data_IF_666126088533
#
_entry.id   IF_666126088533
#
_cell.length_a   1.000
_cell.length_b   1.000
_cell.length_c   1.000
_cell.angle_alpha   90.00
_cell.angle_beta   90.00
_cell.angle_gamma   90.00
#
_symmetry.space_group_name_H-M   'P 1'
#
loop_
_entity.id
_entity.type
_entity.pdbx_description
1 polymer ?
#
# COMPACT_ATOMS: atom_id res chain seq x y z
N UNK A 1 7.38 -14.03 4.70
CA UNK A 1 7.06 -12.72 5.34
C UNK A 1 7.72 -12.73 6.26
N UNK A 2 7.48 -13.31 7.52
CA UNK A 2 7.91 -13.51 8.75
C UNK A 2 9.95 -13.19 8.11
N UNK A 3 9.97 -13.66 7.39
CA UNK A 3 12.16 -13.78 6.47
C UNK A 3 11.86 -12.63 6.79
N UNK A 4 11.46 -11.32 5.90
CA UNK A 4 11.24 -10.17 5.65
C UNK A 4 11.41 -9.16 6.93
N UNK A 5 10.95 -9.42 7.47
CA UNK A 5 10.64 -8.73 8.99
C UNK A 5 11.57 -9.31 10.02
N UNK A 6 12.49 -10.22 9.67
CA UNK A 6 13.68 -10.60 10.39
C UNK A 6 14.82 -10.39 10.30
N UNK A 7 14.93 -9.65 8.91
CA UNK A 7 16.01 -9.48 8.44
C UNK A 7 16.68 -8.14 8.73
N UNK A 8 17.88 -8.42 9.40
CA UNK A 8 18.41 -7.60 10.16
C UNK A 8 19.71 -6.39 9.48
N UNK A 9 19.29 -6.63 7.99
CA UNK A 9 20.24 -5.84 6.87
C UNK A 9 19.53 -4.98 6.64
N UNK A 10 18.09 -4.83 6.78
CA UNK A 10 16.72 -3.82 6.27
C UNK A 10 16.53 -2.93 7.19
N UNK A 11 16.39 -1.76 7.14
CA UNK A 11 16.03 -1.09 8.31
C UNK A 11 14.02 -0.71 8.05
N UNK A 12 12.95 -0.33 8.70
CA UNK A 12 11.70 -0.66 9.04
C UNK A 12 10.96 -0.71 7.35
N UNK A 13 11.48 1.22 6.61
CA UNK A 13 10.78 1.08 5.24
C UNK A 13 11.04 0.23 4.22
N UNK A 14 12.55 -0.19 4.40
CA UNK A 14 13.01 -1.04 3.13
C UNK A 14 12.20 -2.67 3.20
N UNK A 15 11.85 -2.91 4.70
CA UNK A 15 11.22 -4.11 5.08
C UNK A 15 9.73 -3.82 4.37
N UNK A 16 8.78 -2.79 4.67
CA UNK A 16 7.87 -2.30 4.08
C UNK A 16 7.90 -2.40 2.65
N UNK A 17 8.72 -2.00 2.03
CA UNK A 17 8.81 -1.97 0.36
C UNK A 17 8.75 -3.07 -0.10
N UNK A 18 9.66 -4.04 0.54
CA UNK A 18 10.16 -5.70 0.16
C UNK A 18 8.65 -6.14 0.15
N UNK A 19 8.07 -6.60 1.40
CA UNK A 19 6.47 -6.78 1.38
C UNK A 19 5.58 -6.38 0.35
N UNK A 20 5.34 -4.71 0.16
CA UNK A 20 4.59 -4.07 -0.81
C UNK A 20 4.94 -4.86 -2.07
N UNK A 21 6.37 -4.80 -2.56
CA UNK A 21 6.60 -5.44 -4.07
C UNK A 21 6.39 -6.65 -3.86
N UNK A 22 6.66 -7.64 -3.14
CA UNK A 22 5.83 -9.18 -3.13
C UNK A 22 3.72 -9.11 -3.24
N UNK A 23 3.77 -8.64 -2.79
CA UNK A 23 2.56 -8.51 -2.55
C UNK A 23 2.01 -8.32 -4.14
N UNK A 24 2.24 -7.02 -4.65
CA UNK A 24 1.64 -6.14 -5.71
C UNK A 24 2.47 -7.45 -7.27
N UNK A 25 3.48 -7.94 -6.62
CA UNK A 25 3.97 -9.13 -7.99
C UNK A 25 2.65 -10.16 -7.43
N UNK A 26 2.47 -10.90 -6.78
CA UNK A 26 1.79 -11.97 -6.69
C UNK A 26 0.23 -11.64 -6.77
N UNK A 27 -0.05 -9.93 -6.68
CA UNK A 27 -1.39 -10.01 -7.40
C UNK A 27 -1.74 -9.86 -8.86
N UNK A 28 -0.45 -8.98 -9.52
CA UNK A 28 -0.04 -9.44 -11.16
C UNK A 28 0.14 -10.38 -11.33
N UNK A 29 0.57 -11.46 -11.26
CA UNK A 29 0.46 -12.78 -11.67
C UNK A 29 -0.09 -14.16 -11.29
N UNK A 30 -1.28 -13.58 -10.57
CA UNK A 30 -2.35 -14.25 -9.68
C UNK A 30 -4.07 -13.97 -10.32
N UNK A 31 -4.80 -14.82 -11.11
CA UNK A 31 -6.33 -14.64 -11.06
C UNK A 31 -6.95 -14.26 -9.73
N UNK A 32 -6.53 -14.94 -8.74
CA UNK A 32 -6.64 -14.74 -7.40
C UNK A 32 -6.46 -13.57 -7.06
N UNK A 33 -5.55 -13.13 -6.87
CA UNK A 33 -5.09 -11.64 -7.21
C UNK A 33 -5.60 -10.22 -7.54
N UNK A 34 -6.02 -10.87 -8.59
CA UNK A 34 -6.40 -9.57 -9.64
C UNK A 34 -7.98 -9.60 -9.07
N UNK A 35 -8.88 -10.87 -8.70
CA UNK A 35 -10.04 -10.88 -8.29
C UNK A 35 -10.48 -10.21 -7.15
N UNK A 36 -9.39 -10.69 -5.82
CA UNK A 36 -9.33 -9.50 -5.17
C UNK A 36 -9.46 -7.98 -5.00
N UNK A 37 -8.77 -7.73 -6.50
CA UNK A 37 -9.04 -5.83 -6.58
C UNK A 37 -10.34 -5.74 -6.94
N UNK A 38 -10.92 -6.53 -7.71
CA UNK A 38 -12.02 -6.21 -8.14
C UNK A 38 -13.09 -6.22 -6.90
N UNK A 39 -13.33 -7.12 -6.39
CA UNK A 39 -13.89 -7.28 -5.04
C UNK A 39 -14.04 -6.34 -4.27
N UNK A 40 -12.74 -5.33 -4.20
CA UNK A 40 -12.50 -4.46 -3.08
C UNK A 40 -13.58 -3.33 -3.72
N UNK A 41 -14.49 -3.01 -5.03
CA UNK A 41 -15.21 -2.68 -5.21
C UNK A 41 -17.10 -3.18 -4.95
N UNK A 42 -17.39 -4.07 -4.58
CA UNK A 42 -18.53 -4.79 -3.86
C UNK A 42 -18.46 -4.53 -2.56
N UNK A 43 -20.02 -3.10 -2.01
CA UNK A 43 -19.97 -2.91 -0.82
C UNK A 43 -20.14 -3.61 0.24
N UNK A 44 -20.37 -5.31 0.44
CA UNK A 44 -20.01 -5.86 1.10
C UNK A 44 -18.12 -6.65 1.22
N UNK A 45 -17.57 -7.02 0.37
CA UNK A 45 -16.58 -6.88 0.36
C UNK A 45 -15.64 -6.02 1.27
N UNK A 46 -16.25 -4.33 0.90
CA UNK A 46 -15.54 -3.20 1.17
C UNK A 46 -15.69 -3.02 2.97
N UNK A 47 -16.85 -3.56 2.94
CA UNK A 47 -17.10 -3.39 4.59
C UNK A 47 -16.36 -4.30 5.13
N UNK A 48 -16.14 -5.56 4.80
CA UNK A 48 -15.05 -6.47 5.52
C UNK A 48 -14.03 -6.13 5.46
N UNK A 49 -13.43 -5.50 4.07
CA UNK A 49 -12.16 -4.99 4.31
C UNK A 49 -11.66 -4.12 5.78
N UNK A 50 -12.71 -2.83 6.18
CA UNK A 50 -12.40 -2.05 6.62
C UNK A 50 -12.90 -2.99 8.01
N UNK A 51 -13.41 -3.57 8.42
CA UNK A 51 -13.01 -3.84 9.50
C UNK A 51 -12.18 -4.96 9.73
N UNK A 52 -11.66 -5.63 9.29
CA UNK A 52 -10.08 -5.97 8.92
C UNK A 52 -8.98 -5.09 9.26
N UNK A 53 -9.13 -3.98 8.52
CA UNK A 53 -8.23 -3.18 8.53
C UNK A 53 -8.47 -2.23 10.06
N UNK A 54 -9.13 -2.50 10.41
CA UNK A 54 -9.54 -1.82 12.31
C UNK A 54 -9.04 -3.16 13.14
N UNK A 55 -9.21 -4.04 13.11
CA UNK A 55 -8.93 -4.85 13.82
C UNK A 55 -7.53 -5.60 13.93
N UNK A 56 -7.12 -5.54 12.84
CA UNK A 56 -5.90 -5.85 12.53
C UNK A 56 -4.72 -5.46 11.55
N UNK A 57 -5.16 -5.11 10.86
CA UNK A 57 -3.57 -3.96 9.88
C UNK A 57 -3.34 -2.45 10.68
N UNK A 58 -4.48 -1.92 11.21
CA UNK A 58 -3.52 -0.58 12.16
C UNK A 58 -2.88 -0.75 12.90
N UNK A 59 -3.00 -1.96 14.04
CA UNK A 59 -1.65 -2.35 14.81
C UNK A 59 -0.70 -2.56 14.46
N UNK A 60 -0.31 -3.24 13.36
CA UNK A 60 0.77 -3.75 12.56
C UNK A 60 1.38 -2.24 12.54
N UNK A 61 0.26 -1.80 11.32
CA UNK A 61 0.98 -0.26 11.07
C UNK A 61 1.67 0.67 11.50
N UNK A 62 0.50 0.74 12.51
CA UNK A 62 1.31 1.58 14.05
C UNK A 62 2.75 0.98 14.56
N UNK A 63 2.61 -0.27 14.90
CA UNK A 63 4.47 -0.61 14.94
C UNK A 63 5.25 -0.60 14.65
N UNK A 64 4.55 -0.29 13.06
CA UNK A 64 6.05 -0.30 11.62
C UNK A 64 6.04 1.16 11.97
N UNK A 65 5.41 1.74 12.35
CA UNK A 65 5.30 3.60 12.09
C UNK A 65 6.34 3.34 13.22
N UNK A 66 6.23 3.52 14.65
CA UNK A 66 7.02 3.47 15.39
C UNK A 66 8.33 3.02 15.38
N UNK A 67 8.91 1.61 14.65
CA UNK A 67 10.06 1.34 14.17
C UNK A 67 10.82 1.88 13.50
N UNK A 68 9.67 2.26 12.40
CA UNK A 68 10.76 3.29 11.58
C UNK A 68 11.14 4.95 11.90
N UNK A 69 10.31 5.30 12.64
CA UNK A 69 10.85 6.80 13.17
C UNK A 69 12.33 6.02 14.36
N UNK A 70 12.13 4.83 14.85
CA UNK A 70 13.25 4.40 15.85
C UNK A 70 14.33 4.73 15.16
N UNK A 71 14.49 3.62 13.96
CA UNK A 71 15.65 3.38 13.53
C UNK A 71 15.85 4.52 12.50
N UNK A 72 15.10 5.52 12.29
CA UNK A 72 15.24 6.73 11.11
C UNK A 72 14.82 6.76 10.00
N UNK A 73 14.25 5.74 9.93
CA UNK A 73 13.57 5.47 8.02
C UNK A 73 12.78 6.02 7.67
N UNK A 74 11.68 6.46 8.73
CA UNK A 74 10.44 7.28 8.94
C UNK A 74 10.51 8.56 9.86
N UNK A 75 9.42 9.50 9.87
CA UNK A 75 9.67 11.10 10.27
C UNK A 75 8.37 11.02 10.32
N UNK A 76 7.19 10.24 11.01
CA UNK A 76 6.31 10.58 11.20
C UNK A 76 5.92 11.54 12.80
N UNK A 77 4.84 12.11 12.37
CA UNK A 77 4.94 13.21 13.63
C UNK A 77 3.82 12.61 14.23
N UNK A 78 2.03 12.16 13.46
CA UNK A 78 1.03 11.28 14.31
C UNK A 78 0.99 9.87 14.05
N UNK A 79 1.62 9.02 14.40
CA UNK A 79 2.20 7.64 14.06
C UNK A 79 0.49 6.55 14.53
N UNK A 80 -0.29 7.25 15.44
CA UNK A 80 -1.78 6.79 15.35
C UNK A 80 -2.69 6.73 13.74
N UNK A 81 -2.56 7.90 13.78
CA UNK A 81 -3.37 8.52 12.64
C UNK A 81 -2.77 8.15 11.14
N UNK A 82 -1.47 8.25 11.17
CA UNK A 82 -0.66 8.26 10.23
C UNK A 82 -0.98 6.30 9.51
N UNK A 83 -1.23 5.20 10.44
CA UNK A 83 -1.61 3.93 10.42
C UNK A 83 -2.75 3.83 10.14
N UNK A 84 -3.91 4.40 10.74
CA UNK A 84 -4.93 4.43 10.16
C UNK A 84 -5.14 5.01 8.38
N UNK A 85 -4.57 5.82 7.93
CA UNK A 85 -4.52 6.43 6.66
C UNK A 85 -4.07 5.86 6.08
N UNK A 86 -2.90 5.36 5.86
CA UNK A 86 -2.01 4.46 5.08
C UNK A 86 -2.39 3.41 4.29
N UNK A 87 -2.98 2.01 5.01
CA UNK A 87 -3.75 1.60 4.43
C UNK A 87 -4.91 1.73 3.30
N UNK A 88 -5.58 2.81 3.45
CA UNK A 88 -6.51 3.65 2.87
C UNK A 88 -6.03 3.85 1.70
N UNK A 89 -5.09 4.50 1.38
CA UNK A 89 -4.24 5.35 0.50
C UNK A 89 -3.72 4.24 -0.16
N UNK A 90 -2.88 3.17 0.19
CA UNK A 90 -2.78 1.72 -0.75
C UNK A 90 -3.58 1.05 -1.11
N UNK A 91 -5.03 0.57 -0.36
CA UNK A 91 -5.70 -0.07 -1.33
C UNK A 91 -6.92 0.66 -1.82
N UNK A 92 -7.31 1.29 -1.02
CA UNK A 92 -8.46 2.18 -1.42
C UNK A 92 -8.26 2.97 -2.18
N UNK A 93 -7.75 4.47 -1.95
CA UNK A 93 -7.44 5.21 -3.22
C UNK A 93 -7.00 4.98 -4.47
N UNK A 94 -5.79 4.30 -4.39
CA UNK A 94 -5.08 3.58 -5.49
C UNK A 94 -5.93 2.77 -6.06
N UNK A 95 -6.28 1.72 -5.46
CA UNK A 95 -7.06 0.86 -6.97
C UNK A 95 -7.93 1.13 -7.62
N UNK A 96 -7.95 0.75 -8.93
CA UNK A 96 -8.47 1.13 -10.23
C UNK A 96 -9.51 1.07 -10.10
N UNK A 97 -10.51 0.18 -9.33
CA UNK A 97 -11.50 0.15 -9.45
C UNK A 97 -12.80 1.09 -8.70
N UNK A 98 -11.97 2.33 -7.93
CA UNK A 98 -12.21 3.43 -7.37
C UNK A 98 -12.02 4.46 -8.00
N UNK A 99 -12.71 5.81 -7.69
CA UNK A 99 -12.48 6.89 -8.53
C UNK A 99 -11.72 6.72 -9.79
N UNK A 100 -12.35 6.21 -10.83
CA UNK A 100 -11.64 5.84 -12.20
C UNK A 100 -12.76 6.76 -13.20
N UNK A 101 -12.03 7.75 -13.53
CA UNK A 101 -12.57 8.74 -14.32
C UNK A 101 -11.29 8.72 -16.02
N UNK A 102 -11.99 8.93 -16.91
CA UNK A 102 -11.43 9.09 -18.10
C UNK A 102 -9.82 9.75 -18.60
N UNK A 103 -9.64 10.53 -17.49
CA UNK A 103 -8.99 11.68 -17.38
C UNK A 103 -7.71 10.86 -16.49
N UNK A 104 -8.22 9.40 -15.98
CA UNK A 104 -7.35 8.77 -14.74
C UNK A 104 -5.78 8.29 -15.27
N UNK A 105 -4.67 9.03 -14.84
CA UNK A 105 -3.35 8.39 -15.33
C UNK A 105 -2.57 7.84 -14.15
N UNK A 106 -2.16 6.48 -13.88
CA UNK A 106 -1.46 6.29 -13.13
C UNK A 106 -0.01 6.53 -12.83
N UNK A 107 0.59 7.12 -13.57
CA UNK A 107 1.71 7.83 -13.38
C UNK A 107 1.77 9.13 -12.52
N UNK A 108 0.42 10.01 -12.82
CA UNK A 108 0.23 10.79 -12.13
C UNK A 108 -0.23 10.71 -10.76
N UNK A 109 -0.84 9.63 -10.51
CA UNK A 109 -1.14 8.86 -8.93
C UNK A 109 -0.36 8.13 -8.57
N UNK A 110 0.92 7.96 -9.15
CA UNK A 110 2.17 7.42 -7.96
C UNK A 110 2.67 8.47 -7.59
N UNK A 111 2.69 10.34 -8.47
CA UNK A 111 3.75 10.87 -7.98
C UNK A 111 2.96 11.38 -7.03
N UNK A 112 1.61 12.05 -7.22
CA UNK A 112 1.05 12.30 -6.48
C UNK A 112 0.64 11.46 -4.75
N UNK A 113 0.84 10.32 -5.08
CA UNK A 113 0.66 9.32 -3.78
C UNK A 113 1.94 9.60 -3.38
N UNK A 114 3.09 9.35 -3.55
CA UNK A 114 4.28 9.79 -3.23
C UNK A 114 4.87 10.92 -2.51
N UNK A 115 4.17 11.89 -3.19
CA UNK A 115 3.98 13.54 -2.67
C UNK A 115 3.74 13.48 -0.90
N UNK A 116 2.86 12.70 -1.04
CA UNK A 116 1.48 12.56 0.24
C UNK A 116 2.47 12.09 1.21
N UNK A 117 2.96 10.59 0.78
CA UNK A 117 3.41 9.92 1.43
C UNK A 117 4.49 10.18 2.66
N UNK A 118 4.98 10.95 1.71
CA UNK A 118 6.63 12.08 1.85
C UNK A 118 5.87 13.18 2.98
N UNK A 119 5.03 14.00 2.93
CA UNK A 119 4.79 14.92 3.52
C UNK A 119 3.73 14.52 5.11
N UNK A 120 3.58 12.96 4.48
CA UNK A 120 3.17 12.01 6.28
C UNK A 120 4.57 11.59 6.50
N UNK A 121 5.84 12.14 6.21
CA UNK A 121 6.79 11.43 6.60
C UNK A 121 7.31 9.87 6.28
N UNK A 122 6.48 9.55 5.90
CA UNK A 122 6.70 7.94 4.90
C UNK A 122 7.34 8.01 3.67
N UNK A 123 8.46 7.88 3.47
CA UNK A 123 9.58 7.86 2.60
C UNK A 123 9.33 6.49 1.79
N UNK A 124 7.90 5.80 1.53
CA UNK A 124 7.83 5.01 1.08
C UNK A 124 8.42 4.53 -0.48
N UNK A 125 7.60 5.16 -0.92
CA UNK A 125 7.67 5.13 -2.61
C UNK A 125 9.41 4.93 -3.61
N UNK A 126 9.90 3.94 -3.66
CA UNK A 126 11.06 3.90 -4.54
C UNK A 126 10.77 3.56 -5.88
N UNK A 127 11.99 3.42 -6.97
CA UNK A 127 11.62 3.39 -8.27
C UNK A 127 11.35 1.75 -8.46
N UNK A 128 11.34 1.00 -7.94
CA UNK A 128 11.35 -0.42 -8.07
C UNK A 128 10.06 -0.25 -7.59
N UNK A 129 9.05 0.09 -6.47
CA UNK A 129 7.66 0.15 -5.69
C UNK A 129 7.09 0.70 -6.67
N UNK A 130 7.26 2.18 -7.32
CA UNK A 130 6.41 2.44 -8.54
C UNK A 130 6.17 1.67 -9.28
N UNK A 131 7.51 0.85 -10.13
CA UNK A 131 7.16 0.07 -11.22
C UNK A 131 6.28 -0.93 -11.23
N UNK A 132 6.60 -1.74 -9.88
CA UNK A 132 5.20 -2.88 -9.83
C UNK A 132 3.99 -2.25 -9.30
N UNK A 133 4.09 -1.02 -8.86
CA UNK A 133 2.37 -0.67 -8.57
C UNK A 133 2.12 -0.06 -9.55
N UNK A 134 2.34 0.34 -10.85
CA UNK A 134 1.93 0.83 -11.98
C UNK A 134 1.66 -0.24 -12.97
N UNK A 135 2.58 -2.00 -12.87
CA UNK A 135 2.55 -2.38 -13.77
C UNK A 135 0.97 -3.37 -13.06
N UNK A 136 0.80 -3.46 -11.96
CA UNK A 136 0.15 -4.08 -11.25
C UNK A 136 -1.63 -3.20 -11.38
N UNK A 137 -1.55 -2.18 -11.56
CA UNK A 137 -2.94 -1.28 -11.42
C UNK A 137 -3.31 -1.44 -13.38
N UNK A 138 -2.26 -1.27 -13.94
CA UNK A 138 -2.88 -1.53 -15.57
C UNK A 138 -3.27 -2.65 -15.77
N UNK A 139 -2.36 -4.19 -15.27
CA UNK A 139 -3.29 -5.04 -15.19
C UNK A 139 -4.39 -5.14 -14.88
N UNK A 140 -4.54 -4.25 -13.65
CA UNK A 140 -5.96 -4.94 -12.57
C UNK A 140 -7.12 -4.07 -13.64
N UNK A 141 -6.75 -3.10 -14.31
CA UNK A 141 -7.62 -1.80 -14.98
C UNK A 141 -8.24 -2.54 -16.00
N UNK A 142 -7.06 -3.07 -16.91
CA UNK A 142 -7.59 -3.73 -18.32
C UNK A 142 -8.72 -5.17 -17.85
N UNK A 143 -8.47 -5.13 -16.41
CA UNK A 143 -9.23 -6.60 -16.14
C UNK A 143 -10.84 -5.76 -15.90
N UNK A 144 -10.95 -4.92 -15.76
CA UNK A 144 -12.27 -3.91 -15.01
C UNK A 144 -13.59 -4.13 -16.16
#
# INVERSE_FOLDING_TARGET
MNDILEDKNLNTIEKIRKILYEEHKAIRNSSRGQLFYKLMSSPEFLTLFLNQLSSDAIPVYHQLILKGNADGSMKVASPIYTAEVLPLLLNIWFNPSFFNNDIDDVDARIDYLDDLLNSMGVPLLNGNLKKVLKQTWIKVKEDL
#
